data_IF_565846793960
#
_entry.id   IF_565846793960
#
_cell.length_a   1.000
_cell.length_b   1.000
_cell.length_c   1.000
_cell.angle_alpha   90.00
_cell.angle_beta   90.00
_cell.angle_gamma   90.00
#
_symmetry.space_group_name_H-M   'P 1'
#
loop_
_entity.id
_entity.type
_entity.pdbx_description
1 polymer ?
#
# COMPACT_ATOMS: atom_id res chain seq x y z
N UNK A 1 -9.65 28.81 36.76
CA UNK A 1 -8.58 27.84 36.59
C UNK A 1 -9.41 27.14 35.10
N UNK A 2 -8.83 27.28 33.94
CA UNK A 2 -9.12 26.38 32.98
C UNK A 2 -9.08 25.29 32.85
N UNK A 3 -10.56 23.94 32.49
CA UNK A 3 -10.12 23.34 32.71
C UNK A 3 -9.25 22.54 31.92
N UNK A 4 -8.01 21.73 32.23
CA UNK A 4 -7.14 20.84 31.69
C UNK A 4 -8.39 19.88 30.76
N UNK A 5 -8.15 20.29 29.62
CA UNK A 5 -8.40 19.78 28.19
C UNK A 5 -7.54 18.42 28.01
N UNK A 6 -7.93 17.10 29.00
CA UNK A 6 -6.53 16.30 29.09
C UNK A 6 -6.23 16.09 27.26
N UNK A 7 -5.66 16.06 26.97
CA UNK A 7 -4.99 15.66 25.76
C UNK A 7 -4.59 14.29 25.80
N UNK A 8 -5.37 13.47 25.53
CA UNK A 8 -6.06 11.66 25.19
C UNK A 8 -4.54 11.01 25.59
N UNK A 9 -3.98 10.36 26.50
CA UNK A 9 -2.44 9.78 26.55
C UNK A 9 -2.47 8.79 25.28
N UNK A 10 -1.36 8.80 24.96
CA UNK A 10 -1.60 8.65 23.35
C UNK A 10 -0.42 7.12 23.69
N UNK A 11 0.21 6.73 24.93
CA UNK A 11 0.50 5.63 25.30
C UNK A 11 -0.58 4.69 25.85
N UNK A 12 -1.54 5.13 26.74
CA UNK A 12 -3.19 4.23 26.94
C UNK A 12 -3.75 4.07 25.84
N UNK A 13 -4.10 4.69 24.51
CA UNK A 13 -4.55 4.24 23.55
C UNK A 13 -3.82 3.08 22.76
N UNK A 14 -2.66 2.96 22.76
CA UNK A 14 -1.35 2.29 22.01
C UNK A 14 -1.95 0.69 23.22
N UNK A 15 -1.88 1.03 24.00
CA UNK A 15 -1.72 -0.12 24.89
C UNK A 15 -3.04 -0.83 25.37
N UNK A 16 -4.30 -0.40 25.22
CA UNK A 16 -5.82 -0.70 24.97
C UNK A 16 -5.64 -1.48 23.38
N UNK A 17 -5.19 -0.86 22.32
CA UNK A 17 -5.36 -1.20 21.18
C UNK A 17 -4.43 -2.71 21.23
N UNK A 18 -3.36 -2.66 21.95
CA UNK A 18 -2.54 -4.09 21.99
C UNK A 18 -3.53 -4.92 22.48
N UNK A 19 -4.35 -5.03 23.95
CA UNK A 19 -5.01 -5.39 24.85
C UNK A 19 -5.74 -5.86 23.66
N UNK A 20 -7.33 -5.62 22.88
CA UNK A 20 -7.94 -5.67 22.00
C UNK A 20 -7.31 -6.21 21.07
N UNK A 21 -6.41 -6.55 20.53
CA UNK A 21 -5.74 -7.33 19.26
C UNK A 21 -5.67 -8.59 20.14
N UNK A 22 -4.79 -8.66 21.19
CA UNK A 22 -4.48 -9.75 21.92
C UNK A 22 -5.69 -10.80 22.31
N UNK A 23 -6.64 -10.19 22.72
CA UNK A 23 -8.15 -10.69 23.05
C UNK A 23 -8.25 -11.51 21.74
N UNK A 24 -8.19 -11.71 20.69
CA UNK A 24 -8.91 -11.98 19.65
C UNK A 24 -7.50 -12.70 18.73
N UNK A 25 -6.45 -12.86 19.03
CA UNK A 25 -5.28 -13.16 18.31
C UNK A 25 -5.20 -14.24 18.76
N UNK A 26 -4.44 -15.22 17.63
CA UNK A 26 -4.34 -16.60 17.96
C UNK A 26 -2.95 -17.01 17.50
N UNK A 27 -1.83 -17.42 18.78
CA UNK A 27 -0.21 -17.85 18.54
C UNK A 27 -0.14 -18.40 17.01
N UNK A 28 -0.86 -19.62 16.48
CA UNK A 28 -1.00 -20.22 15.64
C UNK A 28 -0.57 -19.56 14.52
N UNK A 29 -2.42 -18.43 14.01
CA UNK A 29 -1.57 -17.97 13.05
C UNK A 29 -0.64 -16.54 13.02
N UNK A 30 -0.02 -16.45 14.24
CA UNK A 30 1.04 -15.20 14.56
C UNK A 30 2.53 -16.05 13.90
N UNK A 31 2.62 -17.37 14.14
CA UNK A 31 3.47 -18.23 13.23
C UNK A 31 3.56 -18.28 12.24
N UNK A 32 2.12 -18.60 11.64
CA UNK A 32 2.37 -18.70 10.33
C UNK A 32 2.09 -17.52 9.29
N UNK A 33 1.94 -16.45 10.01
CA UNK A 33 1.63 -14.77 9.43
C UNK A 33 3.62 -14.05 9.42
N UNK A 34 4.09 -14.33 10.23
CA UNK A 34 5.06 -14.20 9.95
C UNK A 34 6.67 -15.23 9.79
N UNK A 35 6.24 -16.32 9.28
CA UNK A 35 6.72 -17.04 8.02
C UNK A 35 6.31 -16.73 7.02
N UNK A 36 5.14 -16.27 6.53
CA UNK A 36 4.65 -16.24 5.05
C UNK A 36 5.19 -14.80 4.74
N UNK A 37 5.28 -14.04 5.62
CA UNK A 37 5.67 -12.14 5.42
C UNK A 37 7.33 -12.11 5.51
N UNK A 38 8.06 -13.06 5.95
CA UNK A 38 9.38 -13.43 6.32
C UNK A 38 9.64 -12.08 7.05
N UNK A 39 9.41 -11.86 8.22
CA UNK A 39 9.21 -10.57 8.68
C UNK A 39 9.76 -11.04 10.32
N UNK A 40 11.06 -9.79 10.75
CA UNK A 40 11.41 -9.51 11.86
C UNK A 40 10.10 -9.09 13.18
N UNK A 41 9.35 -8.92 12.47
CA UNK A 41 8.25 -8.35 13.54
C UNK A 41 8.07 -9.32 14.39
N UNK A 42 7.74 -8.39 15.53
CA UNK A 42 6.59 -9.69 16.81
C UNK A 42 5.17 -9.71 15.84
N UNK A 43 4.24 -10.97 15.52
CA UNK A 43 3.30 -11.01 15.33
C UNK A 43 2.48 -11.54 16.38
N UNK A 44 0.96 -10.95 16.56
CA UNK A 44 0.26 -11.33 17.79
C UNK A 44 -0.74 -12.43 17.14
N UNK A 45 -0.89 -12.56 15.74
CA UNK A 45 -2.13 -13.53 15.02
C UNK A 45 -3.21 -12.86 15.11
N UNK A 46 -3.72 -11.08 15.04
CA UNK A 46 -4.93 -10.94 14.48
C UNK A 46 -4.99 -11.07 13.23
N UNK A 47 -6.28 -11.35 12.72
CA UNK A 47 -7.03 -10.97 11.46
C UNK A 47 -6.84 -9.45 10.83
N UNK A 48 -6.76 -9.61 9.87
CA UNK A 48 -7.14 -8.27 8.64
C UNK A 48 -8.47 -7.35 9.46
N UNK A 49 -9.57 -8.32 9.16
CA UNK A 49 -11.04 -7.91 9.57
C UNK A 49 -11.10 -7.54 11.18
N UNK A 50 -10.15 -8.25 11.83
CA UNK A 50 -10.32 -7.49 13.23
C UNK A 50 -9.66 -5.91 13.58
N UNK A 51 -8.07 -6.04 12.72
CA UNK A 51 -7.80 -5.18 13.11
C UNK A 51 -8.49 -3.56 12.11
N UNK A 52 -9.77 -3.69 11.21
CA UNK A 52 -10.04 -2.89 10.44
C UNK A 52 -11.19 -2.54 11.01
N UNK A 53 -11.96 -3.75 11.71
CA UNK A 53 -12.86 -3.08 12.88
C UNK A 53 -12.45 -2.85 14.00
N UNK A 54 -11.27 -2.74 14.94
CA UNK A 54 -10.63 -1.60 15.46
C UNK A 54 -10.99 -0.23 15.36
N UNK A 55 -10.45 -0.17 14.11
CA UNK A 55 -10.15 1.23 13.63
C UNK A 55 -11.45 1.67 13.57
N UNK A 56 -12.25 1.04 12.97
CA UNK A 56 -14.30 1.72 12.41
C UNK A 56 -14.43 2.20 13.50
N UNK A 57 -14.02 1.02 14.86
CA UNK A 57 -14.61 1.47 16.00
C UNK A 57 -14.08 2.71 16.28
N UNK A 58 -12.98 2.88 16.35
CA UNK A 58 -12.25 3.77 17.27
C UNK A 58 -12.52 5.62 16.13
N UNK A 59 -12.80 5.39 14.93
CA UNK A 59 -13.47 6.29 14.41
C UNK A 59 -15.13 6.58 14.29
N UNK A 60 -16.01 5.62 15.02
CA UNK A 60 -17.41 6.02 15.07
C UNK A 60 -17.06 6.92 16.69
N UNK A 61 -16.20 6.32 17.88
CA UNK A 61 -16.29 6.82 18.66
C UNK A 61 -15.66 8.50 18.51
N UNK A 62 -14.57 8.37 18.04
CA UNK A 62 -14.32 10.08 17.38
C UNK A 62 -14.06 10.60 16.17
N UNK A 63 -15.08 11.00 15.93
CA UNK A 63 -15.97 11.06 14.34
C UNK A 63 -15.26 12.66 13.92
N UNK A 64 -14.70 13.74 15.21
CA UNK A 64 -13.80 14.51 14.78
C UNK A 64 -12.30 14.43 15.67
N UNK A 65 -11.92 13.38 15.61
CA UNK A 65 -10.67 13.28 15.94
C UNK A 65 -10.02 14.56 15.34
N UNK A 66 -8.54 15.00 16.22
CA UNK A 66 -7.89 16.09 16.01
C UNK A 66 -7.28 15.52 14.78
N UNK A 67 -6.47 15.94 13.99
CA UNK A 67 -5.26 15.48 13.12
C UNK A 67 -4.00 15.18 13.29
N UNK A 68 -3.56 16.66 14.03
CA UNK A 68 -2.52 15.97 14.95
C UNK A 68 -2.48 15.06 15.74
N UNK A 69 -3.65 14.98 16.36
CA UNK A 69 -3.38 13.53 17.43
C UNK A 69 -3.56 12.24 16.68
N UNK A 70 -3.85 12.15 16.03
CA UNK A 70 -4.02 11.35 14.81
C UNK A 70 -2.59 10.61 13.92
N UNK A 71 -1.88 11.68 13.88
CA UNK A 71 -0.84 11.44 13.23
C UNK A 71 0.08 11.27 14.41
N UNK A 72 0.52 11.51 15.43
CA UNK A 72 1.06 11.48 16.20
C UNK A 72 0.90 9.94 17.09
N UNK A 73 -0.66 9.37 17.11
CA UNK A 73 -0.84 8.24 17.62
C UNK A 73 -0.45 7.15 16.20
N UNK A 74 -0.76 7.33 15.22
CA UNK A 74 0.33 6.69 14.03
C UNK A 74 1.24 6.43 13.66
N UNK A 75 2.27 7.32 14.37
CA UNK A 75 3.45 7.53 14.69
C UNK A 75 3.54 6.56 15.75
N UNK A 76 3.25 6.49 17.05
CA UNK A 76 3.98 5.97 18.03
C UNK A 76 3.45 4.63 17.63
N UNK A 77 2.01 4.05 17.36
CA UNK A 77 1.96 2.38 16.79
C UNK A 77 2.78 1.70 15.81
N UNK A 78 3.45 2.78 14.64
CA UNK A 78 4.17 2.77 13.69
C UNK A 78 5.44 2.39 14.67
N UNK A 79 5.96 2.87 15.40
CA UNK A 79 7.29 2.73 16.47
C UNK A 79 7.29 1.27 16.91
N UNK A 80 6.11 0.90 16.97
CA UNK A 80 6.37 -0.65 17.89
C UNK A 80 6.56 -1.68 16.84
N UNK A 81 7.16 -2.34 17.32
CA UNK A 81 8.13 -3.72 16.71
C UNK A 81 6.71 -4.73 16.39
N UNK A 82 5.48 -4.45 16.73
CA UNK A 82 4.48 -5.52 16.84
C UNK A 82 3.48 -5.32 15.11
N UNK A 83 3.37 -6.29 14.17
CA UNK A 83 3.43 -5.73 12.82
C UNK A 83 1.92 -6.16 12.73
N UNK A 84 0.93 -6.25 13.71
CA UNK A 84 -0.79 -5.60 13.85
C UNK A 84 -0.49 -4.42 14.28
N UNK A 85 0.01 -3.91 15.49
CA UNK A 85 0.05 -2.25 15.49
C UNK A 85 0.26 -1.66 15.02
N UNK A 86 1.53 -1.87 13.41
CA UNK A 86 1.93 -1.33 12.25
C UNK A 86 0.10 -1.60 11.53
N UNK A 87 -0.29 -2.55 10.97
CA UNK A 87 -1.00 -2.28 10.22
C UNK A 87 -2.53 -2.12 11.18
N UNK A 88 -2.64 -1.83 12.07
CA UNK A 88 -3.98 -0.78 12.93
C UNK A 88 -3.76 0.75 12.75
N UNK A 89 -1.98 1.23 12.62
CA UNK A 89 -1.73 2.53 12.65
C UNK A 89 -2.36 2.93 10.61
N UNK A 90 -2.08 2.22 9.82
CA UNK A 90 -2.77 2.10 8.46
C UNK A 90 -4.16 2.04 8.58
N UNK A 91 -4.67 1.07 9.71
CA UNK A 91 -5.97 1.06 8.81
C UNK A 91 -6.82 2.73 9.69
N UNK A 92 -6.16 3.29 10.91
CA UNK A 92 -6.68 4.36 11.18
C UNK A 92 -6.40 5.52 10.32
N UNK A 93 -5.16 5.78 9.48
CA UNK A 93 -5.13 6.50 8.45
C UNK A 93 -6.04 6.48 7.19
N UNK A 94 -5.92 5.28 6.97
CA UNK A 94 -7.57 4.90 5.72
C UNK A 94 -8.34 5.30 6.15
N UNK A 95 -8.93 5.26 7.28
CA UNK A 95 -10.26 5.64 7.82
C UNK A 95 -10.70 7.44 8.34
N UNK A 96 -9.24 7.99 8.05
CA UNK A 96 -9.90 9.17 8.41
C UNK A 96 -9.05 9.78 7.06
N UNK A 97 -8.71 9.16 6.62
CA UNK A 97 -7.77 10.26 4.75
C UNK A 97 -8.56 10.69 4.39
N UNK A 98 -9.94 11.06 4.14
CA UNK A 98 -11.01 12.05 3.54
C UNK A 98 -10.90 13.01 4.20
N UNK A 99 -10.31 13.30 5.92
CA UNK A 99 -10.38 14.66 6.67
C UNK A 99 -8.77 15.00 7.18
N UNK A 100 -8.03 14.18 6.56
CA UNK A 100 -6.38 14.63 6.62
C UNK A 100 -6.35 15.69 6.42
N UNK A 101 -5.12 16.11 6.87
CA UNK A 101 -4.41 17.87 6.26
C UNK A 101 -3.41 16.95 4.97
N UNK A 102 -3.14 17.89 4.22
CA UNK A 102 -1.97 17.70 3.20
C UNK A 102 -0.13 17.22 4.07
N UNK A 103 -0.19 17.67 5.38
CA UNK A 103 0.90 17.08 5.97
C UNK A 103 1.02 16.01 6.10
N UNK A 104 -0.51 14.87 5.83
CA UNK A 104 -0.19 13.95 6.41
C UNK A 104 -0.02 13.11 5.53
N UNK A 105 0.76 13.61 3.81
CA UNK A 105 1.15 13.11 3.07
C UNK A 105 2.69 12.61 3.40
N UNK A 106 3.25 13.64 4.49
CA UNK A 106 4.92 13.54 4.29
C UNK A 106 4.93 12.68 5.48
N UNK A 107 3.96 12.41 6.51
CA UNK A 107 3.59 11.84 7.63
C UNK A 107 3.54 10.62 6.74
N UNK A 108 2.73 9.44 6.04
CA UNK A 108 2.73 8.16 5.61
C UNK A 108 3.61 8.28 4.79
N UNK A 109 4.50 8.81 4.22
CA UNK A 109 5.66 8.48 3.21
C UNK A 109 6.87 8.44 4.55
N UNK A 110 6.95 9.52 5.62
CA UNK A 110 8.15 8.38 6.54
C UNK A 110 7.82 6.94 7.09
N UNK A 111 6.04 6.68 6.76
CA UNK A 111 6.26 5.21 7.45
C UNK A 111 6.83 4.16 6.11
N UNK A 112 6.18 4.73 4.65
CA UNK A 112 6.24 4.03 3.73
C UNK A 112 8.19 3.74 3.47
N UNK A 113 8.79 4.91 4.23
CA UNK A 113 10.41 4.70 3.67
C UNK A 113 10.83 3.94 5.05
N UNK A 114 10.11 3.73 6.35
CA UNK A 114 10.23 2.69 7.18
C UNK A 114 9.60 1.12 7.45
N UNK A 115 8.75 1.20 5.95
CA UNK A 115 8.44 0.09 5.77
C UNK A 115 9.35 -1.13 5.16
N UNK A 116 9.25 -2.58 6.19
CA UNK A 116 10.24 -3.84 5.41
C UNK A 116 9.19 -4.79 4.64
N UNK A 117 7.99 -4.63 4.70
CA UNK A 117 7.22 -6.10 4.23
C UNK A 117 5.88 -4.87 3.07
N UNK A 118 5.72 -6.05 2.28
CA UNK A 118 4.69 -5.80 1.08
C UNK A 118 3.47 -5.52 1.95
N UNK A 119 2.82 -6.26 2.75
CA UNK A 119 1.65 -5.91 3.24
C UNK A 119 1.60 -4.75 3.83
N UNK A 120 2.16 -4.07 4.66
CA UNK A 120 2.10 -2.68 4.95
C UNK A 120 2.01 -1.49 4.08
N UNK A 121 3.15 -1.60 3.01
CA UNK A 121 3.61 -1.18 1.74
C UNK A 121 2.04 -0.66 0.80
N UNK A 122 1.45 -2.26 0.46
CA UNK A 122 0.42 -2.41 -1.14
C UNK A 122 -0.85 -1.79 0.47
N UNK A 123 -1.13 -1.84 1.72
CA UNK A 123 -2.43 -1.51 1.77
C UNK A 123 -2.19 0.69 2.20
N UNK A 124 -0.68 0.63 2.34
CA UNK A 124 -0.45 2.65 3.04
C UNK A 124 -1.20 2.77 1.42
N UNK A 125 -0.25 2.16 0.20
CA UNK A 125 -0.67 2.90 -1.16
C UNK A 125 -1.29 3.07 -1.69
N UNK A 126 -2.71 1.36 -1.61
CA UNK A 126 -4.23 1.64 -2.02
C UNK A 126 -5.21 2.03 -1.14
N UNK A 127 -4.65 2.31 -0.17
CA UNK A 127 -6.03 2.95 0.76
C UNK A 127 -6.06 4.35 1.63
N UNK A 128 -4.65 4.95 1.83
CA UNK A 128 -3.99 5.91 2.32
C UNK A 128 -3.69 7.07 1.18
N UNK A 129 -2.43 7.13 0.76
CA UNK A 129 -1.99 7.51 -0.62
C UNK A 129 -2.96 7.97 -1.69
N UNK A 130 -3.49 6.89 -2.13
CA UNK A 130 -4.53 7.25 -3.33
C UNK A 130 -5.39 8.42 -2.83
N UNK A 131 -5.98 8.44 -1.34
CA UNK A 131 -6.85 9.15 -0.69
C UNK A 131 -6.60 10.62 -0.96
N UNK A 132 -5.05 10.79 -0.45
CA UNK A 132 -4.43 12.22 -0.08
C UNK A 132 -4.33 12.31 -1.79
N UNK A 133 -3.88 11.65 -2.28
CA UNK A 133 -3.51 12.41 -3.73
C UNK A 133 -4.79 12.78 -4.54
N UNK A 134 -5.62 12.14 -4.29
CA UNK A 134 -7.07 12.25 -4.98
C UNK A 134 -7.51 13.98 -4.37
N UNK A 135 -7.20 13.85 -3.33
CA UNK A 135 -7.52 15.15 -2.38
C UNK A 135 -6.56 16.22 -2.84
N UNK A 136 -5.43 15.95 -2.95
CA UNK A 136 -4.06 17.07 -2.77
C UNK A 136 -3.36 16.59 -4.35
N UNK A 137 -3.72 16.86 -5.33
CA UNK A 137 -3.06 16.51 -7.10
C UNK A 137 -1.66 16.84 -6.82
N UNK A 138 -1.36 17.93 -6.26
CA UNK A 138 0.14 18.53 -6.11
C UNK A 138 1.14 17.56 -5.67
N UNK A 139 0.63 16.58 -4.54
CA UNK A 139 1.36 15.70 -4.47
C UNK A 139 1.97 14.49 -5.64
N UNK A 140 1.27 14.56 -6.46
CA UNK A 140 1.03 14.04 -7.72
C UNK A 140 3.46 13.65 -8.09
N UNK A 141 3.15 14.83 -7.93
CA UNK A 141 4.85 14.95 -8.81
C UNK A 141 6.02 14.78 -7.67
N UNK A 142 5.79 14.22 -6.50
CA UNK A 142 6.43 13.35 -5.43
C UNK A 142 7.08 12.02 -6.06
N UNK A 143 5.63 11.20 -6.75
CA UNK A 143 6.18 9.91 -7.00
C UNK A 143 6.96 10.10 -8.28
N UNK A 144 7.60 10.30 -8.60
CA UNK A 144 8.32 11.13 -9.43
C UNK A 144 9.68 10.45 -8.91
N UNK A 145 10.08 11.16 -7.94
CA UNK A 145 11.18 10.74 -7.09
C UNK A 145 11.24 9.90 -6.65
N UNK A 146 9.94 9.19 -6.11
CA UNK A 146 9.62 7.51 -5.36
C UNK A 146 10.11 6.55 -6.40
N UNK A 147 9.99 6.90 -8.00
CA UNK A 147 10.27 5.87 -9.10
C UNK A 147 11.66 6.12 -8.87
N UNK A 148 12.39 6.55 -8.93
CA UNK A 148 14.08 6.78 -8.56
C UNK A 148 14.45 6.55 -7.48
N UNK A 149 14.32 6.33 -6.24
CA UNK A 149 14.52 6.23 -4.79
C UNK A 149 15.26 5.16 -4.68
N UNK A 150 16.42 4.90 -3.80
CA UNK A 150 17.52 3.53 -3.54
C UNK A 150 16.65 2.48 -2.91
N UNK A 151 15.07 2.67 -2.09
CA UNK A 151 14.74 1.67 -1.18
C UNK A 151 13.62 1.25 -2.19
N UNK A 152 13.46 -0.38 -2.43
CA UNK A 152 12.29 -0.54 -3.32
C UNK A 152 11.18 -0.74 -3.24
N UNK A 153 11.11 -0.49 -2.01
CA UNK A 153 9.72 -0.40 -0.98
C UNK A 153 8.85 0.62 -1.76
N UNK A 154 10.08 2.14 -1.66
CA UNK A 154 9.11 3.54 -1.62
C UNK A 154 9.05 3.46 -3.80
N UNK A 155 9.92 2.55 -4.27
CA UNK A 155 9.59 2.48 -6.03
C UNK A 155 8.49 2.11 -5.76
N UNK A 156 7.81 0.91 -5.04
CA UNK A 156 7.04 -0.48 -5.08
C UNK A 156 5.76 0.84 -5.49
N UNK A 157 6.10 2.09 -3.94
CA UNK A 157 4.96 2.58 -3.60
C UNK A 157 4.97 3.39 -4.99
N UNK A 158 5.35 4.53 -5.64
CA UNK A 158 5.27 4.82 -6.75
C UNK A 158 4.40 4.45 -7.84
N UNK A 159 4.25 3.24 -8.10
CA UNK A 159 3.33 2.49 -8.99
C UNK A 159 1.70 2.15 -8.20
N UNK A 160 2.12 1.95 -7.04
CA UNK A 160 0.92 1.41 -6.16
C UNK A 160 -0.40 2.26 -5.70
N UNK A 161 0.80 3.50 -6.06
CA UNK A 161 -0.40 4.66 -5.24
C UNK A 161 -1.31 4.70 -6.91
N UNK A 162 -0.68 4.64 -7.84
CA UNK A 162 -1.85 4.95 -8.90
C UNK A 162 -2.77 3.66 -9.10
N UNK A 163 -2.65 2.74 -8.50
CA UNK A 163 -3.87 1.28 -8.51
C UNK A 163 -4.91 1.61 -8.75
N UNK A 164 -5.90 2.37 -7.66
CA UNK A 164 -7.23 2.80 -7.68
C UNK A 164 -7.35 3.29 -8.70
N UNK A 165 -6.57 4.58 -9.00
CA UNK A 165 -7.19 5.38 -9.86
C UNK A 165 -6.99 4.84 -11.79
N UNK A 166 -6.11 3.71 -11.52
CA UNK A 166 -5.70 3.48 -13.26
C UNK A 166 -7.22 2.06 -13.21
N UNK A 167 -7.49 1.26 -11.53
CA UNK A 167 -8.52 0.56 -11.92
C UNK A 167 -9.92 0.82 -12.27
N UNK A 168 -10.30 2.07 -12.14
CA UNK A 168 -11.51 3.37 -12.03
C UNK A 168 -11.75 3.28 -13.17
N UNK A 169 -10.74 4.00 -13.81
CA UNK A 169 -10.59 5.00 -14.60
C UNK A 169 -9.99 5.53 -15.64
N UNK A 170 -8.37 4.37 -15.52
CA UNK A 170 -7.74 4.30 -16.38
C UNK A 170 -6.43 5.82 -16.00
N UNK A 171 -6.74 6.72 -15.23
CA UNK A 171 -6.47 7.78 -14.97
C UNK A 171 -4.81 7.61 -14.60
N UNK A 172 -3.88 8.67 -15.17
CA UNK A 172 -2.28 8.36 -14.89
C UNK A 172 -1.45 6.89 -15.14
N UNK A 173 -2.41 6.22 -16.22
CA UNK A 173 -1.73 4.72 -17.09
C UNK A 173 -0.53 5.62 -17.81
N UNK A 174 -0.05 6.61 -18.41
CA UNK A 174 1.00 7.23 -19.44
C UNK A 174 2.18 7.15 -17.67
N UNK A 175 1.84 7.80 -16.66
CA UNK A 175 2.68 7.98 -15.92
C UNK A 175 3.33 6.51 -15.24
N UNK A 176 2.23 5.66 -14.94
CA UNK A 176 2.45 4.33 -14.75
C UNK A 176 3.20 3.50 -15.82
N UNK A 177 3.19 3.62 -17.13
CA UNK A 177 3.92 3.23 -17.94
C UNK A 177 5.53 3.67 -18.00
N UNK A 178 5.73 4.80 -17.68
CA UNK A 178 6.90 5.54 -17.77
C UNK A 178 7.94 4.94 -16.56
N UNK A 179 6.88 4.61 -15.21
CA UNK A 179 7.60 4.12 -13.85
C UNK A 179 8.05 2.80 -14.21
N UNK A 180 7.23 1.83 -14.65
CA UNK A 180 7.30 0.59 -14.75
C UNK A 180 8.36 0.04 -15.85
N UNK A 181 8.44 1.30 -17.47
CA UNK A 181 8.91 1.08 -18.48
C UNK A 181 10.93 1.24 -17.71
N UNK A 182 11.27 2.19 -16.56
CA UNK A 182 12.69 1.94 -15.99
C UNK A 182 12.41 1.22 -15.18
N UNK A 183 11.74 0.09 -14.67
CA UNK A 183 11.66 -0.72 -13.66
C UNK A 183 12.31 -2.50 -13.94
N UNK A 184 11.46 -2.46 -15.39
CA UNK A 184 11.27 -3.53 -16.20
C UNK A 184 12.68 -4.98 -15.70
N UNK A 185 13.86 -4.14 -15.84
CA UNK A 185 15.16 -5.27 -15.77
C UNK A 185 15.64 -5.21 -14.34
N UNK A 186 14.87 -4.43 -13.50
CA UNK A 186 15.38 -5.00 -12.02
C UNK A 186 14.51 -6.33 -11.41
N UNK A 187 15.63 -7.05 -10.82
CA UNK A 187 15.49 -8.64 -10.14
C UNK A 187 14.68 -8.62 -8.86
N UNK A 188 14.47 -7.59 -8.40
CA UNK A 188 13.97 -7.63 -7.54
C UNK A 188 12.46 -8.12 -7.85
N UNK A 189 12.02 -9.18 -6.68
CA UNK A 189 10.50 -9.89 -6.70
C UNK A 189 9.47 -8.74 -6.57
N UNK A 190 9.24 -8.17 -5.75
CA UNK A 190 8.31 -7.25 -5.53
C UNK A 190 8.07 -6.17 -6.24
N UNK A 191 9.36 -5.66 -7.34
CA UNK A 191 8.74 -5.13 -8.43
C UNK A 191 8.46 -5.56 -9.77
N UNK A 192 9.09 -6.50 -9.87
CA UNK A 192 7.95 -7.33 -10.64
C UNK A 192 6.66 -7.62 -10.34
N UNK A 193 6.74 -8.20 -9.45
CA UNK A 193 5.28 -8.09 -8.89
C UNK A 193 4.55 -7.48 -8.98
N UNK A 194 4.61 -5.82 -8.92
CA UNK A 194 3.61 -4.64 -8.70
C UNK A 194 3.42 -4.55 -10.19
N UNK A 195 4.76 -4.50 -11.20
CA UNK A 195 3.91 -3.91 -12.45
C UNK A 195 2.98 -4.89 -13.26
N UNK A 196 3.55 -6.45 -12.77
CA UNK A 196 2.77 -7.42 -12.81
C UNK A 196 1.60 -7.24 -12.73
N UNK A 197 1.04 -7.04 -11.14
CA UNK A 197 -0.28 -6.76 -10.51
C UNK A 197 -0.90 -5.52 -11.18
N UNK A 198 -0.19 -4.73 -11.45
CA UNK A 198 -1.08 -3.33 -11.52
C UNK A 198 -1.49 -3.07 -13.21
N UNK A 199 -0.73 -4.21 -13.71
CA UNK A 199 -1.39 -4.81 -15.33
C UNK A 199 -2.64 -5.21 -15.35
N UNK A 200 -2.17 -6.47 -14.92
CA UNK A 200 -3.57 -7.11 -14.35
C UNK A 200 -4.83 -7.09 -14.17
N UNK A 201 -5.15 -5.14 -13.40
CA UNK A 201 -5.72 -4.91 -12.81
C UNK A 201 -6.47 -3.73 -13.89
N UNK A 202 -5.38 -3.64 -14.50
CA UNK A 202 -5.66 -2.22 -15.36
C UNK A 202 -6.33 -3.32 -16.41
N UNK A 203 -5.99 -3.93 -17.16
CA UNK A 203 -6.44 -4.95 -17.85
C UNK A 203 -8.22 -5.13 -18.18
N UNK A 204 -8.29 -4.96 -17.12
CA UNK A 204 -9.74 -5.09 -16.75
C UNK A 204 -10.56 -4.05 -17.47
N UNK A 205 -9.98 -2.73 -17.66
CA UNK A 205 -10.43 -1.49 -17.93
C UNK A 205 -9.71 -0.80 -19.16
N UNK A 206 -9.04 -1.37 -19.58
CA UNK A 206 -8.17 -1.27 -20.76
C UNK A 206 -7.13 -2.47 -21.25
N UNK A 207 -7.73 -3.34 -21.66
CA UNK A 207 -7.16 -4.57 -22.40
C UNK A 207 -6.01 -4.59 -23.40
N UNK A 208 -6.23 -2.94 -24.10
CA UNK A 208 -5.54 -2.62 -25.36
C UNK A 208 -4.52 -1.77 -24.97
N UNK A 209 -4.45 -0.92 -23.96
CA UNK A 209 -3.50 -0.41 -23.47
C UNK A 209 -2.27 -1.32 -22.79
N UNK A 210 -3.29 -2.11 -21.93
CA UNK A 210 -2.20 -3.44 -21.35
C UNK A 210 -1.12 -4.27 -22.64
N UNK A 211 -1.69 -4.34 -23.32
CA UNK A 211 -0.90 -5.46 -24.38
C UNK A 211 0.02 -4.68 -25.28
N UNK A 212 -0.37 -3.01 -25.71
CA UNK A 212 0.52 -2.86 -26.57
C UNK A 212 1.96 -2.32 -25.42
N UNK A 213 1.40 -2.14 -24.38
CA UNK A 213 2.76 -1.74 -23.17
C UNK A 213 3.56 -2.79 -23.17
N UNK A 214 3.14 -4.44 -22.88
CA UNK A 214 3.27 -5.73 -23.18
C UNK A 214 3.96 -5.94 -24.07
N UNK A 215 3.54 -5.90 -25.20
CA UNK A 215 4.16 -5.99 -26.43
C UNK A 215 5.36 -4.95 -27.15
N UNK A 216 5.39 -3.78 -26.58
CA UNK A 216 6.55 -3.01 -26.50
C UNK A 216 8.09 -3.41 -26.13
N UNK A 217 7.41 -3.72 -24.91
CA UNK A 217 8.83 -4.17 -24.05
C UNK A 217 8.97 -5.76 -23.61
N UNK A 218 8.75 -6.68 -24.74
CA UNK A 218 8.20 -8.19 -24.50
C UNK A 218 9.68 -8.46 -24.37
N UNK A 219 10.64 -7.79 -24.29
CA UNK A 219 12.09 -8.61 -24.80
C UNK A 219 13.03 -8.13 -23.26
N UNK A 220 12.31 -6.79 -22.67
CA UNK A 220 12.65 -6.70 -21.06
C UNK A 220 12.00 -7.00 -20.20
N UNK A 221 10.76 -7.87 -20.35
CA UNK A 221 9.71 -7.97 -19.16
C UNK A 221 10.20 -9.87 -18.38
N UNK A 222 10.43 -9.79 -17.17
CA UNK A 222 10.71 -11.06 -16.49
C UNK A 222 9.70 -12.02 -16.82
N UNK A 223 9.54 -13.30 -16.68
CA UNK A 223 8.67 -14.24 -17.13
C UNK A 223 7.43 -13.97 -16.20
N UNK A 224 7.97 -13.80 -14.95
CA UNK A 224 6.83 -13.21 -13.98
C UNK A 224 5.85 -11.96 -13.95
N UNK A 225 6.63 -10.91 -14.31
CA UNK A 225 6.14 -9.46 -14.68
C UNK A 225 4.94 -10.19 -15.85
N UNK A 226 5.53 -11.04 -16.88
CA UNK A 226 4.47 -10.89 -18.48
C UNK A 226 3.36 -12.11 -17.60
N UNK A 227 3.90 -12.85 -17.53
CA UNK A 227 2.39 -13.57 -16.37
C UNK A 227 1.56 -13.54 -15.51
N UNK A 228 1.88 -12.23 -14.79
CA UNK A 228 1.02 -11.87 -13.99
C UNK A 228 0.05 -10.81 -14.82
N UNK A 229 0.64 -10.10 -15.49
CA UNK A 229 0.38 -8.88 -16.34
C UNK A 229 -0.88 -9.00 -17.42
N UNK A 230 -0.52 -10.30 -18.20
CA UNK A 230 -1.41 -10.61 -19.26
C UNK A 230 -2.43 -11.71 -18.64
N UNK A 231 -2.70 -11.81 -17.29
CA UNK A 231 -3.40 -13.24 -16.81
C UNK A 231 -4.75 -12.71 -17.06
N UNK A 232 -5.12 -11.40 -17.57
CA UNK A 232 -6.92 -10.89 -17.47
C UNK A 232 -6.99 -10.45 -19.22
N UNK A 233 -5.84 -10.87 -20.05
CA UNK A 233 -6.06 -10.63 -21.31
C UNK A 233 -6.99 -12.13 -22.45
N UNK A 234 -7.29 -12.32 -23.02
CA UNK A 234 -7.83 -12.92 -23.60
C UNK A 234 -6.78 -14.26 -24.25
N UNK A 235 -7.04 -14.97 -24.54
CA UNK A 235 -6.12 -16.20 -24.29
C UNK A 235 -5.57 -16.26 -25.86
N UNK A 236 -6.68 -16.03 -26.76
CA UNK A 236 -5.66 -15.72 -28.45
C UNK A 236 -4.67 -14.74 -28.02
N UNK A 237 -4.92 -13.66 -27.78
CA UNK A 237 -4.17 -12.66 -26.80
C UNK A 237 -2.71 -13.10 -26.37
N UNK A 238 -2.74 -13.48 -25.32
CA UNK A 238 -1.77 -14.14 -24.29
C UNK A 238 -1.07 -15.27 -25.37
N UNK A 239 -1.63 -15.58 -26.43
CA UNK A 239 -0.80 -16.76 -27.49
C UNK A 239 -0.03 -15.81 -27.89
N UNK A 240 -0.48 -15.14 -28.79
CA UNK A 240 0.09 -14.32 -29.65
C UNK A 240 1.24 -13.64 -28.94
N UNK A 241 1.26 -13.00 -27.52
CA UNK A 241 2.30 -12.00 -26.90
C UNK A 241 3.11 -13.05 -26.13
N UNK A 242 2.97 -14.71 -26.28
CA UNK A 242 3.95 -15.80 -26.20
C UNK A 242 5.29 -15.99 -26.99
N UNK A 243 4.28 -15.45 -28.76
CA UNK A 243 5.22 -15.93 -29.63
C UNK A 243 5.98 -14.90 -30.10
N UNK A 244 5.64 -13.55 -29.58
CA UNK A 244 6.47 -12.73 -29.30
C UNK A 244 7.67 -13.03 -29.05
N UNK A 245 7.97 -13.36 -27.48
CA UNK A 245 8.83 -13.74 -26.46
C UNK A 245 9.89 -14.02 -26.46
N UNK A 246 9.43 -15.40 -27.36
CA UNK A 246 10.26 -16.58 -28.18
C UNK A 246 11.21 -16.51 -29.18
N UNK A 247 11.28 -15.16 -29.71
CA UNK A 247 12.36 -15.11 -30.79
C UNK A 247 13.20 -14.28 -29.82
#
# INVERSE_FOLDING_TARGET
>A
MPSHSTVPDITSHVSRFREALEAVATPERAVNEKAYLKSDLTFLGARVPEIRGLATAYRREHPKLDPVFLLDLTAELWASEVHELRSLAIALLAKYARSLPQEAFAHTYSLLCAADTWAHVDWMCTEVFAVLLARFPSTLENLDGWSEHENFWVRRGSMLVLLPSLKKEAVHWQRFCSYAATMLEEREFFIRKAIGWILRETSKRDPAGVTAFLEQHIDKLSGLTFREGSRKLAPAEIERLKGLRSK
#
